data_IF_139891734019
#
_entry.id   IF_139891734019
#
_cell.length_a   1.000
_cell.length_b   1.000
_cell.length_c   1.000
_cell.angle_alpha   90.00
_cell.angle_beta   90.00
_cell.angle_gamma   90.00
#
_symmetry.space_group_name_H-M   'P 1'
#
loop_
_entity.id
_entity.type
_entity.pdbx_description
1 polymer ?
#
# COMPACT_ATOMS: atom_id res chain seq x y z
N UNK A 1 32.45 -12.17 -13.03
CA UNK A 1 32.78 -10.68 -13.12
C UNK A 1 31.89 -10.23 -11.58
N UNK A 2 32.94 -9.30 -10.86
CA UNK A 2 32.22 -8.81 -9.20
C UNK A 2 30.67 -8.30 -9.98
N UNK A 3 29.84 -8.97 -8.73
CA UNK A 3 28.50 -8.62 -8.51
C UNK A 3 28.02 -7.21 -8.32
N UNK A 4 27.39 -6.43 -9.33
CA UNK A 4 27.22 -5.22 -9.50
C UNK A 4 26.66 -4.61 -7.96
N UNK A 5 27.18 -3.18 -7.34
CA UNK A 5 26.61 -3.21 -5.80
C UNK A 5 25.67 -1.62 -6.32
N UNK A 6 25.09 -1.67 -4.98
CA UNK A 6 24.14 -0.71 -4.36
C UNK A 6 25.09 0.23 -3.91
N UNK A 7 26.06 -0.16 -2.94
CA UNK A 7 26.91 1.10 -1.97
C UNK A 7 27.90 0.07 -2.42
N UNK A 8 28.91 1.02 -1.50
CA UNK A 8 30.60 0.53 -1.53
C UNK A 8 31.51 1.59 -0.93
N UNK A 9 31.50 0.76 0.35
CA UNK A 9 32.51 2.21 1.11
C UNK A 9 32.15 3.42 1.81
N UNK A 10 30.72 3.23 1.83
CA UNK A 10 29.96 4.51 2.18
C UNK A 10 29.66 5.15 0.78
N UNK A 11 29.99 5.03 -0.29
CA UNK A 11 29.41 5.50 -1.61
C UNK A 11 28.03 5.10 -2.43
N UNK A 12 27.55 5.69 -2.81
CA UNK A 12 26.58 5.29 -3.51
C UNK A 12 26.89 5.27 -5.23
N UNK A 13 26.84 4.07 -5.45
CA UNK A 13 27.21 3.47 -6.63
C UNK A 13 25.63 3.33 -7.79
N UNK A 14 24.82 3.87 -7.21
CA UNK A 14 23.63 3.50 -7.89
C UNK A 14 22.80 4.92 -7.61
N UNK A 15 22.52 5.62 -8.99
CA UNK A 15 21.38 7.13 -8.89
C UNK A 15 19.92 6.23 -8.67
N UNK A 16 19.04 7.02 -7.60
CA UNK A 16 17.37 6.74 -7.90
C UNK A 16 17.00 7.42 -8.87
N UNK A 17 16.38 6.78 -10.31
CA UNK A 17 15.85 7.75 -11.18
C UNK A 17 14.34 7.42 -11.31
N UNK A 18 13.92 8.56 -11.71
CA UNK A 18 12.33 8.61 -12.12
C UNK A 18 12.43 9.88 -13.39
N UNK A 19 10.76 9.09 -14.11
CA UNK A 19 10.89 10.01 -15.61
C UNK A 19 10.46 11.75 -14.49
N UNK A 20 10.53 12.59 -15.51
CA UNK A 20 10.03 14.19 -15.39
C UNK A 20 9.00 14.58 -15.02
N UNK A 21 8.17 13.21 -15.74
CA UNK A 21 6.42 13.17 -15.22
C UNK A 21 5.79 12.43 -14.15
N UNK A 22 7.22 11.92 -13.70
CA UNK A 22 6.63 10.64 -12.19
C UNK A 22 5.78 11.53 -11.01
N UNK A 23 4.84 10.66 -11.18
CA UNK A 23 3.53 10.95 -10.31
C UNK A 23 3.48 10.53 -8.40
N UNK A 24 3.20 11.42 -7.91
CA UNK A 24 3.77 11.46 -6.18
C UNK A 24 3.61 10.27 -5.54
N UNK A 25 3.15 8.68 -6.14
CA UNK A 25 3.39 7.65 -5.53
C UNK A 25 4.69 7.44 -5.94
N UNK A 26 5.16 7.22 -6.67
CA UNK A 26 6.75 7.59 -7.47
C UNK A 26 7.76 8.48 -6.86
N UNK A 27 7.30 9.39 -6.58
CA UNK A 27 8.04 10.66 -5.63
C UNK A 27 8.43 9.44 -4.31
N UNK A 28 6.96 9.46 -3.85
CA UNK A 28 7.42 9.14 -2.15
C UNK A 28 8.30 7.47 -2.36
N UNK A 29 8.03 6.79 -3.59
CA UNK A 29 8.39 5.73 -3.09
C UNK A 29 10.14 5.96 -4.05
N UNK A 30 10.27 6.85 -4.02
CA UNK A 30 12.10 7.05 -3.82
C UNK A 30 12.53 7.89 -3.38
N UNK A 31 11.46 8.25 -2.21
CA UNK A 31 12.43 9.50 -0.98
C UNK A 31 11.95 8.09 0.22
N UNK A 32 11.12 6.78 0.09
CA UNK A 32 11.39 5.79 0.74
C UNK A 32 12.93 5.28 0.87
N UNK A 33 13.20 4.70 -0.64
CA UNK A 33 14.28 3.91 -0.38
C UNK A 33 15.67 4.78 -0.14
N UNK A 34 15.20 6.58 -1.12
CA UNK A 34 16.60 7.31 -0.16
C UNK A 34 17.24 7.27 0.86
N UNK A 35 15.31 7.39 1.97
CA UNK A 35 15.52 7.07 3.44
C UNK A 35 16.58 6.10 4.09
N UNK A 36 16.22 4.91 3.46
CA UNK A 36 16.28 3.66 3.95
C UNK A 36 17.83 2.89 3.50
N UNK A 37 18.02 3.43 2.45
CA UNK A 37 19.59 2.85 1.71
C UNK A 37 20.30 4.01 2.46
N UNK A 38 20.18 5.04 2.54
CA UNK A 38 20.71 6.16 3.54
C UNK A 38 21.22 5.30 5.20
N UNK A 39 20.16 4.53 5.78
CA UNK A 39 20.37 4.09 6.79
C UNK A 39 20.86 2.74 6.92
N UNK A 40 20.60 2.12 5.52
CA UNK A 40 21.66 1.10 5.77
C UNK A 40 22.89 0.66 5.36
N UNK A 41 22.99 1.66 4.26
CA UNK A 41 24.39 1.68 3.92
C UNK A 41 25.66 3.03 4.52
N UNK A 42 24.92 3.78 5.32
CA UNK A 42 25.81 5.05 5.16
C UNK A 42 26.38 6.43 4.11
N UNK A 43 26.11 5.41 2.83
CA UNK A 43 26.24 6.43 1.81
C UNK A 43 25.21 7.26 1.85
N UNK A 44 25.79 8.67 0.82
CA UNK A 44 24.87 9.40 0.50
C UNK A 44 23.79 9.38 -0.76
N UNK A 45 22.60 9.37 -1.28
CA UNK A 45 21.81 9.14 -2.46
C UNK A 45 21.41 10.02 -3.29
N UNK A 46 20.95 10.05 -4.22
CA UNK A 46 20.75 11.04 -4.68
C UNK A 46 18.95 10.32 -5.62
N UNK A 47 18.39 11.31 -5.97
CA UNK A 47 17.18 11.38 -6.54
C UNK A 47 17.53 12.11 -8.10
N UNK A 48 17.46 11.44 -9.11
CA UNK A 48 17.38 12.22 -10.41
C UNK A 48 16.16 12.05 -11.00
N UNK A 49 16.00 12.94 -12.10
CA UNK A 49 14.37 12.86 -13.07
C UNK A 49 14.90 12.90 -14.75
N UNK A 50 14.66 11.83 -15.19
CA UNK A 50 15.16 11.56 -16.48
C UNK A 50 13.58 11.80 -17.51
N UNK A 51 14.14 13.14 -18.33
CA UNK A 51 13.38 13.51 -20.05
C UNK A 51 13.07 12.13 -20.66
N UNK A 52 14.02 11.16 -20.85
CA UNK A 52 14.28 10.36 -21.51
C UNK A 52 15.05 8.88 -21.57
N UNK A 53 15.32 8.08 -22.07
CA UNK A 53 15.54 6.64 -21.69
C UNK A 53 17.24 6.64 -21.80
N UNK A 54 17.48 7.87 -22.48
CA UNK A 54 19.35 8.32 -22.87
C UNK A 54 19.54 9.10 -21.79
N UNK A 55 18.42 9.78 -21.06
CA UNK A 55 18.92 10.54 -19.51
C UNK A 55 19.06 9.63 -18.49
N UNK A 56 18.53 8.15 -18.79
CA UNK A 56 18.84 7.12 -17.34
C UNK A 56 20.21 7.43 -17.66
N UNK A 57 20.84 7.22 -15.76
CA UNK A 57 22.21 7.22 -15.37
C UNK A 57 22.59 5.36 -15.43
N UNK A 58 23.18 4.77 -16.30
CA UNK A 58 23.55 3.37 -15.47
C UNK A 58 25.32 3.05 -15.11
N UNK A 59 24.86 2.19 -13.88
CA UNK A 59 24.11 2.15 -12.93
C UNK A 59 22.41 2.44 -12.44
N UNK A 60 21.84 1.92 -12.33
CA UNK A 60 20.33 3.10 -11.40
C UNK A 60 19.28 2.44 -10.93
N UNK A 61 18.94 2.57 -9.67
CA UNK A 61 17.83 2.12 -9.63
C UNK A 61 16.54 3.17 -10.33
N UNK A 62 16.08 2.73 -11.12
CA UNK A 62 15.06 3.36 -11.74
C UNK A 62 13.31 2.92 -11.38
N UNK A 63 12.69 3.80 -11.28
CA UNK A 63 11.09 3.76 -10.89
C UNK A 63 10.15 4.15 -12.01
N UNK A 64 8.94 3.42 -11.83
CA UNK A 64 8.15 4.13 -12.98
C UNK A 64 8.01 3.40 -15.00
N UNK A 65 7.94 5.29 -15.13
CA UNK A 65 8.57 5.06 -16.37
C UNK A 65 9.76 5.18 -16.59
N UNK A 66 10.51 5.79 -15.95
CA UNK A 66 12.37 5.27 -16.35
C UNK A 66 12.74 3.87 -15.94
N UNK A 67 11.70 2.96 -15.40
CA UNK A 67 12.40 1.72 -15.36
C UNK A 67 11.87 0.86 -16.83
N UNK A 68 10.86 1.50 -17.51
CA UNK A 68 10.91 1.34 -18.78
C UNK A 68 12.09 1.57 -19.72
N UNK A 69 12.48 2.39 -19.53
CA UNK A 69 13.54 3.38 -20.16
C UNK A 69 15.07 2.25 -20.00
N UNK A 70 14.96 2.13 -18.57
CA UNK A 70 15.81 0.99 -18.62
C UNK A 70 16.15 -0.53 -19.31
N UNK A 71 14.85 -0.35 -20.05
CA UNK A 71 14.98 -2.27 -20.81
C UNK A 71 13.56 -3.02 -20.29
N UNK A 72 12.60 -2.33 -19.05
CA UNK A 72 11.69 -3.57 -18.69
C UNK A 72 10.80 -3.53 -19.57
N UNK A 73 10.42 -4.45 -20.08
CA UNK A 73 8.93 -4.54 -20.59
C UNK A 73 7.86 -4.14 -20.31
N UNK A 74 7.16 -3.30 -20.80
CA UNK A 74 5.22 -2.63 -19.79
C UNK A 74 5.51 -3.66 -19.16
N UNK A 75 4.72 -4.19 -17.76
CA UNK A 75 4.23 -5.65 -17.28
C UNK A 75 2.59 -4.83 -17.57
N UNK A 76 1.81 -5.91 -17.70
CA UNK A 76 0.74 -6.10 -18.08
C UNK A 76 -0.05 -6.80 -17.15
N UNK A 77 -1.61 -6.28 -16.64
CA UNK A 77 -2.61 -6.52 -15.56
C UNK A 77 -2.24 -6.73 -14.10
N UNK A 78 -1.23 -5.48 -13.79
CA UNK A 78 -0.74 -5.42 -12.63
C UNK A 78 -2.08 -4.44 -11.93
N UNK A 79 -3.19 -3.71 -12.43
CA UNK A 79 -4.20 -3.07 -11.49
C UNK A 79 -3.23 -2.21 -10.78
N UNK A 80 -3.90 -1.43 -9.81
CA UNK A 80 -3.71 -0.50 -8.82
C UNK A 80 -2.41 -0.74 -7.64
N UNK A 81 -2.42 -2.09 -7.13
CA UNK A 81 -1.72 -2.80 -6.20
C UNK A 81 -0.31 -3.86 -6.61
N UNK A 82 -0.85 -3.99 -8.10
CA UNK A 82 0.83 -5.05 -8.57
C UNK A 82 1.94 -4.42 -9.14
N UNK A 83 2.75 -5.01 -8.85
CA UNK A 83 4.44 -4.14 -9.24
C UNK A 83 5.01 -5.26 -9.57
N UNK A 84 6.56 -4.96 -10.16
CA UNK A 84 7.51 -5.86 -10.72
C UNK A 84 9.02 -5.00 -10.39
N UNK A 85 9.61 -5.82 -9.69
CA UNK A 85 10.78 -5.80 -9.60
C UNK A 85 12.12 -6.53 -10.13
N UNK A 86 12.94 -5.64 -11.05
CA UNK A 86 13.89 -6.62 -12.07
C UNK A 86 15.02 -6.14 -12.18
N UNK A 87 15.99 -7.24 -11.98
CA UNK A 87 17.37 -6.84 -12.07
C UNK A 87 17.41 -6.34 -13.70
N UNK A 88 18.45 -5.41 -14.20
CA UNK A 88 18.80 -5.55 -15.49
C UNK A 88 19.89 -5.40 -15.58
N UNK A 89 20.88 -6.26 -15.91
CA UNK A 89 22.05 -5.96 -15.94
C UNK A 89 22.62 -5.60 -14.33
N UNK A 90 23.64 -4.20 -14.67
CA UNK A 90 23.66 -3.60 -13.53
C UNK A 90 22.76 -2.68 -12.85
N UNK A 91 21.42 -2.54 -13.29
CA UNK A 91 20.41 -1.89 -12.64
C UNK A 91 19.26 -2.31 -11.96
N UNK A 92 18.53 -1.91 -11.64
CA UNK A 92 17.08 -2.11 -10.79
C UNK A 92 15.78 -1.60 -11.38
N UNK A 93 15.02 -2.18 -12.21
CA UNK A 93 14.00 -1.52 -12.08
C UNK A 93 12.82 -2.06 -11.43
N UNK A 94 11.87 -1.04 -11.02
CA UNK A 94 10.85 -0.95 -10.09
C UNK A 94 9.18 -0.18 -10.71
N UNK A 95 8.17 -1.24 -10.86
CA UNK A 95 7.23 -0.59 -11.76
C UNK A 95 6.01 -1.28 -11.23
N UNK A 96 5.49 -0.32 -11.21
CA UNK A 96 3.79 -0.62 -10.21
C UNK A 96 2.73 0.06 -10.65
N UNK A 97 1.53 -0.24 -10.20
CA UNK A 97 0.06 0.34 -10.08
C UNK A 97 0.60 1.80 -8.90
N UNK A 98 -0.70 2.40 -9.01
CA UNK A 98 -0.34 3.59 -7.82
C UNK A 98 0.12 3.73 -6.63
N UNK A 99 -0.70 2.46 -5.96
CA UNK A 99 -0.03 1.41 -5.08
C UNK A 99 1.26 0.43 -5.03
N UNK A 100 1.28 0.11 -5.97
CA UNK A 100 1.63 -1.02 -6.19
C UNK A 100 3.84 -0.26 -6.44
N UNK A 101 3.58 0.83 -6.91
CA UNK A 101 4.96 1.32 -7.06
C UNK A 101 5.43 1.65 -5.36
N UNK A 102 4.63 1.88 -4.36
CA UNK A 102 5.26 2.24 -2.80
C UNK A 102 5.79 1.04 -2.37
N UNK A 103 4.71 -0.19 -2.93
CA UNK A 103 4.81 -1.81 -2.03
C UNK A 103 5.84 -2.16 -2.89
N UNK A 104 6.64 -2.20 -4.35
CA UNK A 104 7.46 -2.76 -4.43
C UNK A 104 9.01 -1.92 -3.97
N UNK A 105 8.96 -0.69 -3.57
CA UNK A 105 9.84 -0.08 -3.00
C UNK A 105 10.05 -1.14 -1.69
N UNK A 106 9.41 -1.17 -0.78
CA UNK A 106 9.01 -2.20 0.53
C UNK A 106 9.40 -2.99 0.23
N UNK A 107 9.03 -4.20 -0.67
CA UNK A 107 9.69 -5.21 -1.16
C UNK A 107 11.11 -4.81 -1.44
N UNK A 108 11.38 -4.06 -2.05
CA UNK A 108 13.33 -4.22 -1.99
C UNK A 108 13.56 -3.64 -0.92
N UNK A 109 13.45 -3.30 -0.12
CA UNK A 109 13.80 -2.80 1.70
C UNK A 109 13.87 -4.30 2.14
N UNK A 110 12.73 -4.46 2.20
CA UNK A 110 12.47 -6.53 3.27
C UNK A 110 13.41 -7.19 2.41
N UNK A 111 13.62 -7.42 1.15
CA UNK A 111 14.78 -8.05 0.67
C UNK A 111 16.30 -7.84 0.77
N UNK A 112 16.50 -6.22 1.44
CA UNK A 112 17.70 -6.07 1.88
C UNK A 112 17.56 -6.02 3.26
N UNK A 113 16.60 -6.18 3.72
CA UNK A 113 17.13 -6.57 5.34
C UNK A 113 15.97 -6.19 6.09
N UNK A 114 15.63 -4.80 5.94
CA UNK A 114 14.55 -4.13 6.78
C UNK A 114 13.48 -5.01 7.13
N UNK A 115 12.79 -4.56 8.14
CA UNK A 115 11.66 -5.34 8.81
C UNK A 115 10.92 -4.36 9.63
N UNK A 116 9.61 -4.57 8.98
CA UNK A 116 9.25 -3.26 9.93
C UNK A 116 7.79 -3.82 10.62
N UNK A 117 8.18 -3.62 11.83
CA UNK A 117 7.18 -4.92 12.78
C UNK A 117 5.96 -4.10 13.31
N UNK A 118 6.12 -2.76 13.71
CA UNK A 118 4.84 -1.96 14.52
C UNK A 118 5.37 -0.15 13.84
N UNK A 119 4.80 0.79 13.80
CA UNK A 119 5.03 2.39 13.51
C UNK A 119 6.12 2.58 14.08
N UNK A 120 6.36 2.43 15.31
CA UNK A 120 7.31 2.78 15.92
C UNK A 120 8.77 1.77 16.19
N UNK A 121 8.29 0.83 16.04
CA UNK A 121 9.62 -0.43 15.93
C UNK A 121 10.04 -1.07 14.71
N UNK A 122 10.90 -0.88 13.94
CA UNK A 122 11.61 -1.34 12.41
C UNK A 122 13.25 -1.61 12.93
N UNK A 123 13.64 -2.70 12.41
CA UNK A 123 14.59 -2.79 12.15
C UNK A 123 15.86 -2.65 10.61
N UNK A 124 16.40 -1.92 10.92
CA UNK A 124 17.22 -1.29 9.49
C UNK A 124 18.61 -1.89 9.32
N UNK A 125 18.95 -2.76 9.13
CA UNK A 125 20.39 -3.87 8.79
C UNK A 125 21.27 -2.29 8.40
N UNK A 126 22.62 -2.86 8.86
CA UNK A 126 23.74 -1.87 8.49
C UNK A 126 24.83 -2.70 7.57
N UNK A 127 25.02 -2.54 6.84
CA UNK A 127 25.91 -2.81 5.73
C UNK A 127 26.49 -1.69 4.20
N UNK A 128 27.54 -1.47 4.77
CA UNK A 128 28.58 -0.34 3.92
C UNK A 128 28.44 -0.54 2.37
N UNK A 129 28.85 -2.68 2.28
CA UNK A 129 28.98 -2.57 1.01
C UNK A 129 27.89 -3.33 0.69
N UNK A 130 26.39 -2.71 0.03
CA UNK A 130 25.57 -3.52 -0.25
C UNK A 130 25.24 -4.20 -1.92
N UNK A 131 25.82 -5.32 -1.86
CA UNK A 131 25.46 -6.16 -3.23
C UNK A 131 23.61 -5.56 -3.87
N UNK A 132 24.04 -5.48 -4.93
CA UNK A 132 22.95 -5.34 -6.26
C UNK A 132 21.97 -6.53 -6.20
N UNK A 133 20.73 -7.28 -5.47
CA UNK A 133 19.95 -8.37 -5.35
C UNK A 133 19.91 -9.16 -7.06
N UNK A 134 19.70 -10.58 -7.11
CA UNK A 134 19.29 -10.70 -8.50
C UNK A 134 17.92 -10.77 -8.06
N UNK A 135 16.84 -10.43 -8.77
CA UNK A 135 15.65 -10.33 -8.84
C UNK A 135 14.86 -10.29 -10.52
N UNK A 136 13.74 -11.16 -10.29
CA UNK A 136 12.75 -11.20 -10.61
C UNK A 136 11.26 -11.38 -10.49
N UNK A 137 10.64 -10.70 -9.60
CA UNK A 137 9.53 -10.53 -8.64
C UNK A 137 8.67 -10.05 -9.65
N UNK A 138 7.69 -10.66 -9.47
CA UNK A 138 5.98 -9.77 -9.92
C UNK A 138 4.97 -10.15 -9.24
N UNK A 139 4.54 -9.54 -8.32
CA UNK A 139 3.25 -9.73 -7.44
C UNK A 139 2.16 -8.63 -7.69
N UNK A 140 1.02 -9.04 -7.70
CA UNK A 140 -0.24 -8.89 -8.05
C UNK A 140 -1.42 -9.53 -6.90
N UNK A 141 -1.65 -8.97 -5.79
CA UNK A 141 -2.61 -9.15 -4.92
C UNK A 141 -3.81 -9.90 -5.61
N UNK A 142 -4.47 -11.23 -4.55
CA UNK A 142 -5.59 -12.09 -5.04
C UNK A 142 -6.30 -11.33 -4.08
N UNK A 143 -6.62 -10.33 -2.97
CA UNK A 143 -7.49 -9.73 -2.57
C UNK A 143 -7.24 -8.31 -3.19
N UNK A 144 -8.22 -7.63 -3.80
CA UNK A 144 -8.67 -5.86 -3.71
C UNK A 144 -8.44 -5.59 -2.54
N UNK A 145 -9.68 -6.01 -1.79
CA UNK A 145 -9.26 -5.31 -0.60
C UNK A 145 -8.62 -5.86 0.62
N UNK A 146 -7.63 -5.15 1.50
CA UNK A 146 -6.99 -5.23 2.54
C UNK A 146 -7.07 -4.53 3.99
N UNK A 147 -7.81 -5.00 4.81
CA UNK A 147 -7.50 -4.34 6.31
C UNK A 147 -7.74 -4.83 7.17
N UNK A 148 -7.27 -4.51 8.56
CA UNK A 148 -7.10 -4.91 9.48
C UNK A 148 -7.80 -3.95 10.62
N UNK A 149 -8.46 -4.14 11.56
CA UNK A 149 -9.34 -3.28 12.62
C UNK A 149 -8.34 -3.05 13.70
N UNK A 150 -6.77 -2.50 13.67
CA UNK A 150 -5.78 -2.55 14.71
C UNK A 150 -5.33 -0.57 14.61
N UNK A 151 -5.70 -0.27 15.64
CA UNK A 151 -4.86 1.05 15.89
C UNK A 151 -4.14 1.44 14.98
N UNK A 152 -3.11 0.79 15.20
CA UNK A 152 -2.06 1.05 14.50
C UNK A 152 -2.00 1.24 13.32
N UNK A 153 -2.67 0.77 12.04
CA UNK A 153 -3.20 0.80 11.04
C UNK A 153 -3.95 1.90 10.75
N UNK A 154 -4.78 2.59 11.39
CA UNK A 154 -5.76 3.86 11.14
C UNK A 154 -5.14 5.17 12.12
N UNK A 155 -4.01 4.83 12.67
CA UNK A 155 -3.39 5.93 13.27
C UNK A 155 -2.21 6.11 12.52
N UNK A 156 -2.05 5.32 11.84
CA UNK A 156 -0.79 5.58 11.43
C UNK A 156 -0.55 4.54 9.83
N UNK A 157 -1.33 5.70 8.86
CA UNK A 157 -1.37 5.72 7.54
C UNK A 157 -0.43 4.81 6.73
N UNK A 158 0.79 5.74 7.32
CA UNK A 158 2.20 5.06 6.30
C UNK A 158 2.62 3.99 6.53
N UNK A 159 2.22 3.53 7.66
CA UNK A 159 2.54 2.35 8.45
C UNK A 159 1.72 0.87 7.64
N UNK A 160 0.46 1.30 7.35
CA UNK A 160 -0.45 0.27 6.44
C UNK A 160 0.23 0.76 4.98
N UNK A 161 0.86 1.40 4.67
CA UNK A 161 1.21 1.38 3.12
C UNK A 161 2.63 0.30 3.20
N UNK A 162 3.03 0.07 4.50
CA UNK A 162 4.59 -0.72 4.68
C UNK A 162 3.72 -2.05 4.92
N UNK A 163 2.70 -2.67 5.12
CA UNK A 163 2.05 -3.50 4.93
C UNK A 163 1.10 -4.46 3.87
N UNK A 164 1.06 -3.01 2.81
CA UNK A 164 0.41 -3.48 2.25
C UNK A 164 -1.55 -3.49 2.28
N UNK A 165 -1.88 -2.95 3.37
CA UNK A 165 -2.92 -2.47 3.60
C UNK A 165 -3.50 -1.20 3.06
N UNK A 166 -4.85 -1.27 2.27
CA UNK A 166 -5.41 -0.31 1.37
C UNK A 166 -6.92 -0.31 1.70
N UNK A 167 -6.89 -0.83 2.63
CA UNK A 167 -8.51 -0.69 3.22
C UNK A 167 -9.23 0.55 4.09
N UNK A 168 -10.06 1.09 4.73
CA UNK A 168 -10.70 2.13 5.20
C UNK A 168 -10.21 2.62 5.86
N UNK A 169 -8.42 2.41 5.78
CA UNK A 169 -7.74 3.82 6.61
C UNK A 169 -7.54 5.08 5.71
N UNK A 170 -7.66 6.24 6.72
CA UNK A 170 -7.03 7.01 5.68
C UNK A 170 -5.82 7.69 5.54
N UNK A 171 -5.58 6.70 3.75
CA UNK A 171 -4.32 7.29 3.66
C UNK A 171 -4.35 7.82 2.19
N UNK A 172 -3.58 8.95 2.32
CA UNK A 172 -3.56 10.07 1.33
C UNK A 172 -3.09 9.53 0.09
N UNK A 173 -3.91 9.98 -1.08
CA UNK A 173 -3.47 10.05 -2.40
C UNK A 173 -2.20 9.91 -3.06
N UNK A 174 -1.25 10.58 -1.98
CA UNK A 174 0.74 10.58 -2.42
C UNK A 174 0.94 9.77 -1.96
N UNK A 175 0.26 8.52 -1.23
CA UNK A 175 0.73 7.22 -0.69
C UNK A 175 -0.28 5.96 -1.01
N UNK A 176 -0.73 6.33 -2.73
CA UNK A 176 -1.65 5.57 -3.04
C UNK A 176 -3.49 5.57 -2.89
N UNK A 177 -4.07 6.19 -1.72
CA UNK A 177 -5.02 6.15 -1.28
C UNK A 177 -5.50 4.78 -0.96
N UNK A 178 -6.71 4.93 -0.54
CA UNK A 178 -7.50 3.62 0.13
C UNK A 178 -8.59 2.97 -0.79
N UNK A 179 -9.26 2.12 -0.23
CA UNK A 179 -10.39 1.42 -0.66
C UNK A 179 -11.76 1.47 0.31
N UNK A 180 -12.45 2.35 -0.21
CA UNK A 180 -13.40 1.86 0.81
C UNK A 180 -14.94 1.18 -0.37
N UNK A 181 -15.59 0.43 0.74
CA UNK A 181 -17.31 0.34 0.33
C UNK A 181 -18.26 0.96 1.05
N UNK A 182 -19.34 0.65 0.15
CA UNK A 182 -20.74 1.71 0.55
C UNK A 182 -20.39 1.18 2.03
N UNK A 183 -20.54 2.18 3.35
CA UNK A 183 -20.72 2.19 4.38
C UNK A 183 -19.48 1.52 5.08
N UNK A 184 -19.92 0.55 6.21
CA UNK A 184 -18.50 0.17 7.18
C UNK A 184 -19.38 -1.48 7.89
N UNK A 185 -18.74 -1.04 9.05
CA UNK A 185 -19.44 -2.36 10.25
C UNK A 185 -20.67 -1.52 10.59
N UNK A 186 -21.29 -2.25 11.49
CA UNK A 186 -22.52 -1.24 12.29
C UNK A 186 -23.58 -0.16 11.39
N UNK A 187 -24.20 -0.90 10.43
CA UNK A 187 -24.65 -0.08 9.51
C UNK A 187 -25.82 -0.23 9.43
N UNK A 188 -26.76 -0.76 10.56
CA UNK A 188 -28.33 -0.81 10.50
C UNK A 188 -29.25 0.00 11.75
N UNK A 189 -28.48 0.80 12.42
CA UNK A 189 -28.77 1.64 13.33
C UNK A 189 -28.72 3.08 12.63
N UNK A 190 -27.46 3.16 11.76
CA UNK A 190 -27.03 4.24 11.52
C UNK A 190 -27.62 4.91 9.88
N UNK A 191 -27.58 3.61 9.21
CA UNK A 191 -27.79 3.61 7.64
C UNK A 191 -29.18 3.31 7.04
N UNK A 192 -30.12 2.25 7.79
CA UNK A 192 -31.22 1.76 7.45
C UNK A 192 -32.26 1.68 8.63
N UNK A 193 -32.17 1.49 9.63
CA UNK A 193 -33.44 1.71 10.76
C UNK A 193 -32.85 2.26 12.08
N UNK A 194 -32.88 3.33 12.71
CA UNK A 194 -32.89 3.91 13.72
C UNK A 194 -33.68 3.49 14.68
N UNK A 195 -33.47 2.77 16.01
CA UNK A 195 -33.97 2.33 16.95
C UNK A 195 -35.01 3.57 18.11
N UNK A 196 -33.90 5.10 17.57
CA UNK A 196 -34.61 6.02 18.54
C UNK A 196 -35.35 6.54 17.74
N UNK A 197 -36.04 6.26 16.18
CA UNK A 197 -36.87 7.37 15.60
C UNK A 197 -38.09 6.02 15.90
N UNK A 198 -38.34 4.52 15.74
CA UNK A 198 -39.38 3.80 15.16
C UNK A 198 -39.34 2.91 16.23
N UNK A 199 -38.66 2.49 17.19
CA UNK A 199 -38.81 1.21 18.27
C UNK A 199 -40.21 1.51 19.09
N UNK A 200 -41.03 2.75 19.68
CA UNK A 200 -42.09 2.84 20.56
C UNK A 200 -43.23 2.14 19.52
N UNK A 201 -43.11 2.39 18.13
CA UNK A 201 -43.77 2.32 16.89
C UNK A 201 -44.34 1.13 16.34
N UNK A 202 -42.86 0.66 16.59
CA UNK A 202 -42.37 -0.76 15.77
C UNK A 202 -41.70 -1.47 16.25
N UNK A 203 -41.99 -1.85 17.65
CA UNK A 203 -40.41 -3.31 18.39
C UNK A 203 -40.41 -4.31 17.97
N UNK A 204 -41.59 -4.80 17.03
CA UNK A 204 -41.06 -6.12 16.32
C UNK A 204 -40.40 -5.86 15.45
N UNK A 205 -40.07 -4.83 14.65
CA UNK A 205 -38.68 -4.54 13.73
C UNK A 205 -37.19 -4.84 14.14
N UNK A 206 -36.96 -4.98 15.95
CA UNK A 206 -36.02 -5.33 16.68
C UNK A 206 -36.12 -6.58 16.68
N UNK A 207 -34.65 -6.92 17.35
CA UNK A 207 -34.02 -7.99 17.88
C UNK A 207 -34.96 -8.51 19.51
N UNK A 208 -35.63 -10.21 19.14
CA UNK A 208 -35.85 -10.31 20.42
C UNK A 208 -35.06 -11.16 20.99
N UNK A 209 -34.45 -10.81 22.34
CA UNK A 209 -33.57 -11.77 23.43
C UNK A 209 -34.78 -11.80 24.48
N UNK A 210 -34.78 -13.19 24.68
CA UNK A 210 -35.38 -13.81 26.17
C UNK A 210 -36.88 -13.64 25.99
N UNK A 211 -36.92 -13.41 24.81
CA UNK A 211 -38.96 -13.09 24.96
C UNK A 211 -39.58 -11.51 24.82
N UNK A 212 -37.89 -10.62 25.01
CA UNK A 212 -38.04 -9.12 24.72
C UNK A 212 -37.50 -8.52 23.42
N UNK A 213 -38.43 -7.66 22.85
CA UNK A 213 -37.44 -6.60 22.08
C UNK A 213 -36.91 -5.98 22.67
N UNK A 214 -35.58 -5.26 22.16
CA UNK A 214 -34.30 -4.75 22.94
C UNK A 214 -34.40 -3.06 21.74
N UNK A 215 -34.13 -2.21 22.66
CA UNK A 215 -34.37 -0.96 22.23
C UNK A 215 -32.41 -0.51 22.13
N UNK A 216 -31.79 -0.82 22.99
CA UNK A 216 -30.79 -0.57 23.25
C UNK A 216 -29.54 -1.78 22.69
N UNK A 217 -28.47 -1.80 21.73
CA UNK A 217 -27.49 -2.48 21.57
C UNK A 217 -28.06 -3.48 20.36
N UNK A 218 -29.32 -2.98 20.12
CA UNK A 218 -29.97 -4.48 19.11
C UNK A 218 -29.44 -4.23 17.42
N UNK A 219 -30.10 -5.15 17.20
CA UNK A 219 -29.95 -5.55 15.51
C UNK A 219 -31.24 -5.26 14.90
N UNK A 220 -31.63 -5.44 13.57
CA UNK A 220 -32.79 -5.73 13.00
C UNK A 220 -33.20 -7.29 12.85
N UNK A 221 -34.80 -7.43 13.22
CA UNK A 221 -35.45 -8.11 13.08
C UNK A 221 -35.26 -8.58 11.14
N UNK A 222 -34.67 -9.05 10.44
CA UNK A 222 -34.40 -9.50 9.37
C UNK A 222 -35.70 -10.83 8.57
N UNK A 223 -36.23 -11.00 9.82
CA UNK A 223 -37.02 -12.13 9.66
C UNK A 223 -39.02 -11.48 9.46
N UNK A 224 -38.88 -10.19 9.68
CA UNK A 224 -39.97 -9.37 9.35
C UNK A 224 -39.89 -9.42 8.16
N UNK A 225 -41.13 -9.40 7.54
CA UNK A 225 -41.07 -9.21 5.98
C UNK A 225 -41.07 -7.27 5.97
N UNK A 226 -41.39 -6.40 6.78
CA UNK A 226 -41.13 -5.43 6.30
C UNK A 226 -39.86 -4.74 6.66
N UNK A 227 -39.37 -5.08 7.43
CA UNK A 227 -37.98 -4.72 8.09
C UNK A 227 -36.82 -5.34 7.27
N UNK A 228 -37.30 -6.60 6.51
CA UNK A 228 -36.54 -6.88 5.23
C UNK A 228 -36.57 -6.41 3.74
N UNK A 229 -38.21 -5.74 3.39
CA UNK A 229 -38.37 -4.68 1.96
C UNK A 229 -37.58 -3.53 2.60
N UNK A 230 -37.36 -2.62 3.67
CA UNK A 230 -37.01 -1.50 4.01
C UNK A 230 -35.79 -1.78 3.90
N UNK A 231 -35.12 -2.65 4.50
CA UNK A 231 -33.79 -2.81 4.07
C UNK A 231 -33.13 -3.14 3.16
N UNK A 232 -33.81 -3.96 2.35
CA UNK A 232 -33.72 -3.98 0.52
C UNK A 232 -33.82 -2.44 0.05
N UNK A 233 -34.69 -1.95 0.38
CA UNK A 233 -34.77 -0.54 -0.50
C UNK A 233 -33.60 0.53 -0.13
N UNK A 234 -33.12 0.49 1.04
CA UNK A 234 -32.19 1.12 1.32
C UNK A 234 -30.65 0.95 0.86
N UNK A 235 -30.30 0.24 0.38
CA UNK A 235 -29.05 -0.37 -0.01
C UNK A 235 -28.97 -0.41 -1.40
#
# INVERSE_FOLDING_TARGET
MPHPMIAVANNAEMTIVLSQQAGLQEENAAKELLYYLERITGACFSIEKAASAQAVPTPAIALGEAALWLGLDEPRGLGEDGFVIRTLGDSLALFGGCRGILYAAYELLERLGCRFFTPLCEKVPTCENLELPDMDCRQVPVLEYRYHNYKDFTDYPRFSVKRRINGPVPIGEDWGGHLAYAWFVHTFERNILNPADVFDEHPEYFSMVNGKRLRERTQLCLTNPDVLRITIEKV
#
